data_IF_537364173980
#
_entry.id   IF_537364173980
#
_cell.length_a   1.000
_cell.length_b   1.000
_cell.length_c   1.000
_cell.angle_alpha   90.00
_cell.angle_beta   90.00
_cell.angle_gamma   90.00
#
_symmetry.space_group_name_H-M   'P 1'
#
loop_
_entity.id
_entity.type
_entity.pdbx_description
1 polymer ?
#
# COMPACT_ATOMS: atom_id res chain seq x y z
N UNK A 1 -11.18 2.97 4.00
CA UNK A 1 -10.12 2.27 5.40
C UNK A 1 -9.72 2.94 5.95
N UNK A 2 -8.60 3.24 7.02
CA UNK A 2 -7.93 4.46 8.02
C UNK A 2 -6.68 3.78 6.97
N UNK A 3 -5.97 4.37 6.25
CA UNK A 3 -4.32 3.79 6.13
C UNK A 3 -3.48 4.59 6.97
N UNK A 4 -2.47 3.92 7.54
CA UNK A 4 -1.67 4.39 8.24
C UNK A 4 -0.17 4.38 7.40
N UNK A 5 0.84 4.75 7.98
CA UNK A 5 2.33 4.67 7.29
C UNK A 5 3.07 4.11 8.78
N UNK A 6 3.92 3.11 7.97
CA UNK A 6 4.98 2.55 9.15
C UNK A 6 6.18 3.86 9.13
N UNK A 7 6.07 4.08 8.41
CA UNK A 7 7.79 4.67 7.50
C UNK A 7 7.30 5.99 7.45
N UNK A 8 8.23 7.11 8.36
CA UNK A 8 7.94 8.60 8.05
C UNK A 8 7.74 9.10 6.17
N UNK A 9 8.54 8.51 5.41
CA UNK A 9 9.54 8.33 3.78
C UNK A 9 7.86 7.97 3.12
N UNK A 10 7.32 7.34 3.59
CA UNK A 10 5.94 6.26 2.50
C UNK A 10 5.07 7.62 2.91
N UNK A 11 4.77 7.93 4.12
CA UNK A 11 3.61 9.24 4.12
C UNK A 11 4.24 10.20 3.34
N UNK A 12 5.36 10.63 3.48
CA UNK A 12 6.25 12.08 2.39
C UNK A 12 5.70 11.54 0.68
N UNK A 13 5.94 10.32 0.76
CA UNK A 13 5.80 9.73 -1.06
C UNK A 13 4.23 9.91 -0.78
N UNK A 14 3.31 9.44 -0.36
CA UNK A 14 2.15 9.77 -0.36
C UNK A 14 1.47 11.43 -0.71
N UNK A 15 2.05 12.13 0.54
CA UNK A 15 1.28 13.56 0.63
C UNK A 15 1.71 14.51 -0.63
N UNK A 16 3.24 14.54 -0.33
CA UNK A 16 4.54 15.41 -0.98
C UNK A 16 4.74 14.89 -2.50
N UNK A 17 4.58 13.71 -2.51
CA UNK A 17 4.99 12.61 -4.19
C UNK A 17 6.97 13.00 -3.97
N UNK A 18 7.28 13.24 -2.72
CA UNK A 18 8.75 13.54 -2.57
C UNK A 18 9.73 12.85 -1.67
N UNK A 19 10.81 12.69 -1.39
CA UNK A 19 11.81 12.60 0.07
C UNK A 19 12.94 13.42 0.26
N UNK A 20 13.19 13.88 0.96
CA UNK A 20 14.38 14.46 1.34
C UNK A 20 15.69 13.72 0.97
N UNK A 21 15.07 12.11 1.39
CA UNK A 21 16.72 11.67 1.23
C UNK A 21 16.81 10.77 0.10
N UNK A 22 18.18 10.35 -0.21
CA UNK A 22 18.34 9.70 -1.56
C UNK A 22 18.26 8.55 -1.83
N UNK A 23 17.81 7.49 -0.71
CA UNK A 23 17.29 6.12 -0.63
C UNK A 23 15.70 5.97 -1.13
N UNK A 24 15.22 6.86 -1.06
CA UNK A 24 13.64 6.74 -1.76
C UNK A 24 13.24 7.65 -2.67
N UNK A 25 14.24 7.53 -3.43
CA UNK A 25 14.00 8.60 -4.75
C UNK A 25 13.25 7.55 -5.63
N UNK A 26 12.16 7.42 -5.99
CA UNK A 26 11.02 6.92 -6.98
C UNK A 26 11.11 7.81 -8.35
N UNK A 27 11.01 7.19 -9.20
CA UNK A 27 10.43 7.89 -10.94
C UNK A 27 9.49 8.17 -10.69
N UNK A 28 8.75 9.14 -11.07
CA UNK A 28 7.41 9.80 -10.77
C UNK A 28 6.49 8.84 -11.20
N UNK A 29 6.32 7.66 -11.83
CA UNK A 29 5.18 6.76 -12.37
C UNK A 29 5.08 6.24 -11.25
N UNK A 30 6.45 5.42 -10.69
CA UNK A 30 6.04 4.84 -9.41
C UNK A 30 5.36 5.80 -8.66
N UNK A 31 5.61 6.97 -8.58
CA UNK A 31 5.09 7.51 -7.07
C UNK A 31 3.10 7.81 -7.43
N UNK A 32 3.13 8.25 -8.60
CA UNK A 32 1.42 8.21 -9.26
C UNK A 32 0.98 6.86 -8.72
N UNK A 33 1.47 5.80 -9.19
CA UNK A 33 1.03 4.65 -8.88
C UNK A 33 0.65 4.53 -7.43
N UNK A 34 2.00 4.82 -6.57
CA UNK A 34 1.86 4.53 -4.96
C UNK A 34 0.50 5.44 -4.36
N UNK A 35 0.53 6.85 -4.91
CA UNK A 35 -0.49 7.62 -4.45
C UNK A 35 -1.89 7.23 -4.92
N UNK A 36 -2.14 6.40 -6.06
CA UNK A 36 -3.49 6.28 -6.88
C UNK A 36 -3.59 4.93 -5.60
N UNK A 37 -2.84 3.40 -5.60
CA UNK A 37 -3.21 2.00 -5.12
C UNK A 37 -3.65 3.12 -3.72
N UNK A 38 -2.95 3.71 -2.23
CA UNK A 38 -3.10 4.32 -1.38
C UNK A 38 -4.91 4.69 -1.15
N UNK A 39 -4.82 5.62 -2.18
CA UNK A 39 -6.20 5.90 -2.53
C UNK A 39 -7.65 5.74 -2.16
N UNK A 40 -7.19 4.40 -3.22
CA UNK A 40 -7.95 3.17 -3.37
C UNK A 40 -8.56 2.55 -1.81
N UNK A 41 -7.01 2.59 -1.27
CA UNK A 41 -7.32 2.03 0.29
C UNK A 41 -8.46 2.48 1.18
N UNK A 42 -7.95 4.41 1.45
CA UNK A 42 -8.80 4.87 1.73
C UNK A 42 -10.61 5.24 1.49
N UNK A 43 -10.73 4.98 -0.19
CA UNK A 43 -12.11 5.19 -0.22
C UNK A 43 -12.64 3.25 -0.35
N UNK A 44 -12.05 2.35 -0.27
CA UNK A 44 -12.48 0.74 0.16
C UNK A 44 -13.11 0.67 1.22
N UNK A 45 -14.05 0.13 1.29
CA UNK A 45 -14.81 -0.25 2.60
C UNK A 45 -14.20 -1.53 3.62
N UNK A 46 -13.82 -2.24 2.93
CA UNK A 46 -13.22 -3.72 3.23
C UNK A 46 -11.88 -4.01 2.22
N UNK A 47 -11.29 -5.09 2.68
CA UNK A 47 -10.06 -5.48 1.64
C UNK A 47 -10.53 -6.51 0.52
N UNK A 48 -11.58 -6.65 0.86
CA UNK A 48 -12.48 -7.68 -0.70
C UNK A 48 -12.82 -6.45 -1.61
N UNK A 49 -12.76 -5.26 -1.41
CA UNK A 49 -12.95 -4.21 -2.44
C UNK A 49 -12.00 -3.86 -3.14
N UNK A 50 -10.81 -3.52 -2.72
CA UNK A 50 -9.70 -3.72 -3.65
C UNK A 50 -9.36 -5.08 -4.72
N UNK A 51 -9.73 -5.96 -3.79
CA UNK A 51 -10.15 -7.81 -4.91
C UNK A 51 -10.28 -7.43 -6.06
N UNK A 52 -11.54 -6.51 -6.10
CA UNK A 52 -12.08 -6.14 -7.28
C UNK A 52 -11.69 -5.22 -8.45
N UNK A 53 -10.86 -4.92 -7.44
CA UNK A 53 -9.81 -3.78 -8.77
C UNK A 53 -8.58 -4.62 -9.62
N UNK A 54 -9.25 -5.60 -10.68
CA UNK A 54 -8.17 -6.20 -11.08
C UNK A 54 -6.92 -5.41 -11.27
N UNK A 55 -6.82 -4.40 -11.67
CA UNK A 55 -5.22 -3.87 -12.19
C UNK A 55 -4.60 -3.69 -11.09
N UNK A 56 -5.15 -3.75 -9.45
CA UNK A 56 -4.29 -3.68 -7.99
C UNK A 56 -3.63 -5.02 -7.97
N UNK A 57 -4.41 -6.12 -8.73
CA UNK A 57 -4.05 -7.48 -8.19
C UNK A 57 -3.23 -7.56 -6.79
N UNK A 58 -4.54 -7.69 -5.86
CA UNK A 58 -4.32 -7.70 -4.58
C UNK A 58 -3.91 -9.30 -4.71
N UNK A 59 -2.94 -9.42 -3.43
CA UNK A 59 -2.04 -11.36 -2.95
C UNK A 59 -1.76 -10.51 -2.01
N UNK A 60 -2.95 -12.01 -0.88
CA UNK A 60 -1.74 -11.97 0.22
C UNK A 60 -0.58 -13.16 0.18
N UNK A 61 0.44 -12.22 0.84
CA UNK A 61 1.99 -12.58 0.47
C UNK A 61 2.29 -14.23 1.85
N UNK A 62 3.05 -14.84 1.39
CA UNK A 62 3.26 -16.26 1.53
C UNK A 62 5.19 -16.25 2.03
N UNK A 63 5.38 -17.20 3.12
CA UNK A 63 6.54 -17.32 3.48
C UNK A 63 7.09 -16.34 4.85
N UNK A 64 8.13 -15.54 4.85
CA UNK A 64 8.53 -14.96 5.71
C UNK A 64 7.62 -13.51 5.81
N UNK A 65 7.17 -13.50 4.70
CA UNK A 65 6.10 -12.23 4.47
C UNK A 65 4.62 -12.98 4.46
N UNK A 66 4.12 -13.86 5.43
CA UNK A 66 2.81 -14.16 5.83
C UNK A 66 2.33 -12.95 6.69
N UNK A 67 1.30 -12.89 6.70
CA UNK A 67 -0.16 -11.81 7.45
C UNK A 67 0.46 -10.69 6.73
N UNK A 68 1.24 -10.26 6.08
CA UNK A 68 1.41 -9.03 4.67
C UNK A 68 0.27 -8.78 2.96
N UNK A 69 -0.08 -8.50 2.98
CA UNK A 69 -0.98 -8.22 1.91
C UNK A 69 -0.15 -7.05 0.52
N UNK A 70 -0.48 -7.73 -0.37
CA UNK A 70 -0.14 -6.71 -1.45
C UNK A 70 -0.92 -6.21 -3.01
N UNK A 71 -0.54 -4.85 -3.25
CA UNK A 71 -1.19 -4.18 -4.37
C UNK A 71 -0.54 -3.86 -5.15
N UNK A 72 -0.46 -3.51 -6.44
CA UNK A 72 0.23 -3.19 -7.34
C UNK A 72 0.07 -1.46 -7.64
N UNK A 73 1.42 -0.96 -7.56
CA UNK A 73 1.77 0.34 -8.07
C UNK A 73 2.08 0.29 -9.42
N UNK A 74 2.86 -0.23 -10.04
CA UNK A 74 3.17 -0.20 -11.07
C UNK A 74 3.33 -1.91 -11.51
N UNK A 75 4.21 -1.82 -12.62
CA UNK A 75 4.51 -3.20 -13.53
C UNK A 75 6.04 -4.38 -12.29
N UNK A 76 6.28 -2.52 -11.95
CA UNK A 76 7.68 -3.37 -11.03
C UNK A 76 7.58 -3.35 -9.59
N UNK A 77 6.76 -2.45 -9.00
CA UNK A 77 6.79 -1.87 -7.84
C UNK A 77 5.01 -2.49 -7.08
N UNK A 78 5.61 -2.97 -6.04
CA UNK A 78 4.45 -3.02 -4.54
C UNK A 78 4.19 -2.48 -3.79
N UNK A 79 2.85 -2.57 -3.38
CA UNK A 79 2.84 -2.03 -1.92
C UNK A 79 2.56 -2.70 -0.98
N UNK A 80 3.00 -2.83 0.02
CA UNK A 80 3.15 -3.71 1.00
C UNK A 80 2.30 -3.46 2.11
N UNK A 81 1.74 -4.21 3.05
CA UNK A 81 0.80 -3.56 3.98
C UNK A 81 -0.13 -4.56 4.90
N UNK A 82 -0.31 -4.21 6.22
CA UNK A 82 -0.82 -5.43 6.91
C UNK A 82 -2.08 -4.86 6.99
N UNK A 83 -3.37 -6.03 7.04
CA UNK A 83 -4.61 -5.45 7.70
C UNK A 83 -5.02 -5.87 9.11
N UNK A 84 -5.27 -4.49 9.84
CA UNK A 84 -6.08 -5.16 11.20
C UNK A 84 -7.54 -4.89 11.21
N UNK A 85 -8.59 -5.94 11.44
CA UNK A 85 -10.21 -5.82 11.49
C UNK A 85 -10.27 -6.09 12.61
N UNK A 86 -10.81 -4.81 13.08
CA UNK A 86 -11.56 -5.32 14.28
C UNK A 86 -13.09 -5.68 14.24
N UNK A 87 -13.22 -6.12 14.48
CA UNK A 87 -14.81 -7.20 14.34
C UNK A 87 -16.30 -6.63 14.75
N UNK A 88 -15.79 -5.47 16.37
CA UNK A 88 -16.92 -5.07 16.83
C UNK A 88 -16.92 -3.33 16.51
N UNK A 89 -15.93 -3.58 15.51
CA UNK A 89 -16.36 -1.65 14.56
C UNK A 89 -16.03 -2.59 13.21
N UNK A 90 -17.29 -2.43 12.29
CA UNK A 90 -16.61 -2.67 10.61
C UNK A 90 -16.68 -1.75 10.16
N UNK A 91 -16.43 -0.28 10.44
CA UNK A 91 -15.75 0.55 9.77
C UNK A 91 -14.28 0.79 9.95
N UNK A 92 -13.68 -0.08 11.00
CA UNK A 92 -12.19 0.45 11.41
C UNK A 92 -11.53 -0.81 10.83
N UNK A 93 -10.99 -0.64 9.68
CA UNK A 93 -10.07 -1.76 8.33
C UNK A 93 -9.15 -0.41 8.74
N UNK A 94 -8.17 -1.27 9.21
CA UNK A 94 -6.69 0.24 9.39
C UNK A 94 -5.33 -0.71 8.31
N UNK A 95 -5.24 -0.29 7.29
CA UNK A 95 -4.14 -0.52 6.47
C UNK A 95 -2.98 -0.27 6.70
N UNK A 96 -2.09 -0.83 7.54
CA UNK A 96 -0.38 0.08 7.42
C UNK A 96 0.76 -0.65 6.39
N UNK A 97 0.77 0.48 6.24
CA UNK A 97 2.01 0.49 4.57
C UNK A 97 3.62 0.12 5.28
N UNK A 98 3.62 -0.97 4.99
CA UNK A 98 4.84 -1.29 5.25
C UNK A 98 5.65 -0.91 4.24
N UNK A 99 6.03 -1.28 3.38
CA UNK A 99 7.04 -1.23 1.95
C UNK A 99 6.42 -0.41 0.64
N UNK A 100 7.14 -0.10 -0.05
CA UNK A 100 7.67 0.69 -1.29
C UNK A 100 8.34 -0.40 -2.11
N UNK A 101 8.75 -1.79 -2.12
CA UNK A 101 9.65 -2.43 -3.00
C UNK A 101 9.24 -2.71 -4.16
N UNK A 102 10.72 -2.93 -4.74
CA UNK A 102 10.95 -3.68 -5.95
C UNK A 102 10.47 -5.05 -6.32
N UNK A 103 9.49 -5.40 -6.81
CA UNK A 103 8.86 -7.05 -6.63
C UNK A 103 9.83 -7.94 -7.18
N UNK A 104 10.65 -7.24 -8.16
CA UNK A 104 11.76 -7.94 -8.97
C UNK A 104 13.59 -8.09 -8.05
N UNK A 105 13.20 -7.59 -7.38
CA UNK A 105 14.54 -7.40 -6.38
C UNK A 105 14.28 -7.53 -4.60
#
# INVERSE_FOLDING_TARGET
>A
MIVTFEEPYLQHLYEQGTTTDKKHRYQPQVIRGFQKGVKYMEMAKRPDDLRRINSLNFEALKGDKQGLFSIRANDKYRIEFTIDENLDMPILTICNITDLSNHYK
#
